data_IF_950273836470
#
_entry.id   IF_950273836470
#
_cell.length_a   1.000
_cell.length_b   1.000
_cell.length_c   1.000
_cell.angle_alpha   90.00
_cell.angle_beta   90.00
_cell.angle_gamma   90.00
#
_symmetry.space_group_name_H-M   'P 1'
#
loop_
_entity.id
_entity.type
_entity.pdbx_description
1 polymer ?
#
# COMPACT_ATOMS: atom_id res chain seq x y z
N UNK A 1 5.86 17.53 -18.22
CA UNK A 1 5.78 16.25 -17.33
C UNK A 1 5.03 15.30 -17.65
N UNK A 2 4.90 14.09 -18.42
CA UNK A 2 4.49 13.13 -18.55
C UNK A 2 4.16 12.14 -17.68
N UNK A 3 2.98 12.32 -16.51
CA UNK A 3 2.77 11.15 -15.32
C UNK A 3 2.35 9.90 -16.09
N UNK A 4 2.44 8.73 -15.26
CA UNK A 4 1.57 7.56 -15.08
C UNK A 4 0.69 7.12 -13.72
N UNK A 5 -0.19 6.78 -13.93
CA UNK A 5 -0.63 6.50 -12.38
C UNK A 5 -0.52 4.89 -12.61
N UNK A 6 -0.26 4.63 -11.48
CA UNK A 6 0.03 3.15 -11.04
C UNK A 6 -0.80 2.88 -9.64
N UNK A 7 -1.69 1.76 -9.99
CA UNK A 7 -2.76 1.27 -8.78
C UNK A 7 -2.43 0.14 -8.64
N UNK A 8 -1.60 -0.51 -7.55
CA UNK A 8 -1.27 -1.75 -7.24
C UNK A 8 -2.70 -2.24 -6.44
N UNK A 9 -2.78 -3.19 -6.60
CA UNK A 9 -4.14 -4.40 -6.38
C UNK A 9 -3.80 -5.85 -5.54
N UNK A 10 -4.19 -6.19 -4.43
CA UNK A 10 -4.05 -7.27 -4.18
C UNK A 10 -5.05 -8.33 -3.91
N UNK A 11 -5.33 -9.11 -3.89
CA UNK A 11 -6.51 -10.69 -4.10
C UNK A 11 -5.69 -11.69 -3.68
N UNK A 12 -6.66 -12.35 -3.00
CA UNK A 12 -6.77 -13.50 -1.67
C UNK A 12 -7.60 -14.63 -2.27
N UNK A 13 -7.30 -16.08 -2.00
CA UNK A 13 -8.42 -16.93 -2.60
C UNK A 13 -9.52 -16.79 -1.38
N UNK A 14 -10.54 -17.45 -1.80
CA UNK A 14 -11.92 -17.64 -0.84
C UNK A 14 -11.48 -18.12 1.03
N UNK A 15 -10.43 -18.21 1.13
CA UNK A 15 -10.23 -19.10 2.44
C UNK A 15 -9.01 -18.97 2.93
N UNK A 16 -8.31 -17.23 2.68
CA UNK A 16 -7.32 -16.55 3.69
C UNK A 16 -7.34 -16.97 5.09
N UNK A 17 -6.70 -18.05 5.59
CA UNK A 17 -6.61 -17.80 7.54
C UNK A 17 -5.73 -16.76 7.59
N UNK A 18 -6.53 -15.74 8.62
CA UNK A 18 -5.92 -15.26 9.24
C UNK A 18 -5.19 -15.51 10.15
N UNK A 19 -2.95 -15.00 10.13
CA UNK A 19 -2.56 -15.30 11.03
C UNK A 19 -1.74 -16.00 10.62
N UNK A 20 -1.52 -16.71 9.45
CA UNK A 20 -0.50 -17.92 9.53
C UNK A 20 1.24 -17.39 9.10
N UNK A 21 0.57 -15.98 7.70
CA UNK A 21 2.41 -15.34 8.08
C UNK A 21 2.14 -14.10 7.58
N UNK A 22 2.72 -12.96 8.71
CA UNK A 22 2.28 -11.64 8.77
C UNK A 22 2.98 -11.04 7.72
N UNK A 23 4.20 -11.77 7.00
CA UNK A 23 5.17 -11.56 5.49
C UNK A 23 4.38 -10.99 5.17
N UNK A 24 3.08 -11.75 4.46
CA UNK A 24 2.25 -12.68 3.23
C UNK A 24 1.06 -12.11 3.02
N UNK A 25 0.71 -11.37 4.35
CA UNK A 25 -0.62 -10.80 4.67
C UNK A 25 -0.70 -9.38 4.30
N UNK A 26 -1.50 -9.30 2.93
CA UNK A 26 -2.10 -7.34 3.13
C UNK A 26 -2.79 -7.02 3.91
N UNK A 27 -3.43 -5.90 3.90
CA UNK A 27 -4.23 -5.07 5.09
C UNK A 27 -5.40 -5.28 4.63
N UNK A 28 -5.74 -5.07 3.33
CA UNK A 28 -6.65 -5.35 2.35
C UNK A 28 -6.74 -6.06 1.21
N UNK A 29 -6.43 -7.02 1.62
CA UNK A 29 -5.95 -8.20 0.46
C UNK A 29 -7.92 -8.43 -0.24
N UNK A 30 -8.31 -8.28 -1.40
CA UNK A 30 -9.65 -8.33 -2.02
C UNK A 30 -9.93 -9.58 -2.25
N UNK A 31 -10.64 -10.84 -1.98
CA UNK A 31 -10.99 -12.14 -2.04
C UNK A 31 -11.82 -11.85 -3.43
N UNK A 32 -11.27 -12.95 -4.26
CA UNK A 32 -11.95 -13.08 -5.88
C UNK A 32 -13.00 -12.93 -5.39
N UNK A 33 -13.80 -13.09 -4.96
CA UNK A 33 -15.76 -13.05 -4.78
C UNK A 33 -16.24 -11.84 -4.55
N UNK A 34 -15.47 -10.89 -4.15
CA UNK A 34 -15.84 -9.77 -3.24
C UNK A 34 -15.79 -8.78 -4.61
N UNK A 35 -16.43 -7.45 -4.52
CA UNK A 35 -16.38 -6.36 -5.68
C UNK A 35 -15.23 -5.71 -5.93
N UNK A 36 -14.45 -5.60 -4.42
CA UNK A 36 -13.27 -4.72 -4.17
C UNK A 36 -13.46 -3.63 -4.14
N UNK A 37 -12.28 -2.37 -4.22
CA UNK A 37 -12.35 -1.15 -4.24
C UNK A 37 -12.52 -0.38 -5.49
N UNK A 38 -11.73 -0.84 -6.18
CA UNK A 38 -10.83 -0.51 -7.57
C UNK A 38 -11.74 0.21 -8.62
N UNK A 39 -13.24 -0.72 -8.83
CA UNK A 39 -14.02 0.41 -9.31
C UNK A 39 -14.71 1.64 -9.17
N UNK A 40 -14.74 1.77 -7.90
CA UNK A 40 -15.18 3.13 -7.13
C UNK A 40 -13.55 3.90 -7.14
N UNK A 41 -12.62 3.72 -7.68
CA UNK A 41 -11.24 4.92 -7.80
C UNK A 41 -11.19 4.70 -8.98
N UNK A 42 -11.63 3.85 -10.25
CA UNK A 42 -11.56 4.30 -11.31
C UNK A 42 -12.78 4.86 -12.12
N UNK A 43 -13.94 4.95 -11.45
CA UNK A 43 -15.16 6.14 -11.46
C UNK A 43 -14.69 7.35 -11.11
N UNK A 44 -13.73 7.20 -10.08
CA UNK A 44 -13.78 8.93 -9.21
C UNK A 44 -12.19 9.19 -10.20
N UNK A 45 -11.47 8.45 -11.32
CA UNK A 45 -10.44 8.89 -11.63
C UNK A 45 -11.04 9.49 -13.58
N UNK A 46 -12.13 9.33 -13.84
CA UNK A 46 -13.04 9.61 -14.99
C UNK A 46 -12.86 10.69 -14.94
N UNK A 47 -13.22 11.56 -13.87
CA UNK A 47 -13.16 13.56 -13.79
C UNK A 47 -12.09 14.31 -13.70
N UNK A 48 -10.53 13.39 -13.50
CA UNK A 48 -9.67 13.80 -13.40
C UNK A 48 -8.93 14.49 -14.82
N UNK A 49 -8.05 15.48 -14.77
CA UNK A 49 -7.76 16.12 -16.15
C UNK A 49 -6.30 15.74 -16.55
N UNK A 50 -6.06 15.14 -17.65
CA UNK A 50 -4.67 15.19 -17.94
C UNK A 50 -4.14 13.63 -17.60
N UNK A 51 -5.06 12.93 -17.13
CA UNK A 51 -4.89 11.48 -16.42
C UNK A 51 -3.79 10.86 -16.78
N UNK A 52 -3.92 10.45 -18.44
CA UNK A 52 -3.11 9.82 -19.48
C UNK A 52 -3.22 8.45 -19.51
N UNK A 53 -2.16 7.82 -18.89
CA UNK A 53 -2.37 6.02 -18.62
C UNK A 53 -2.34 5.91 -16.81
N UNK A 54 -3.48 4.54 -16.80
CA UNK A 54 -3.09 4.37 -15.75
C UNK A 54 -2.94 2.76 -16.05
N UNK A 55 -1.73 2.29 -15.01
CA UNK A 55 -1.39 1.04 -14.39
C UNK A 55 -1.92 0.23 -13.53
N UNK A 56 -2.95 -0.75 -13.86
CA UNK A 56 -2.94 -1.77 -12.82
C UNK A 56 -2.22 -2.72 -12.84
N UNK A 57 -1.67 -3.01 -11.21
CA UNK A 57 -1.19 -4.18 -11.17
C UNK A 57 -1.79 -4.76 -10.29
N UNK A 58 -1.72 -6.23 -10.67
CA UNK A 58 -2.36 -7.03 -9.78
C UNK A 58 -1.56 -8.37 -9.26
N UNK A 59 -1.25 -8.36 -7.93
CA UNK A 59 -0.93 -8.98 -7.29
C UNK A 59 -2.35 -10.28 -6.38
N UNK A 60 -1.49 -11.19 -6.73
CA UNK A 60 -2.61 -12.59 -6.47
C UNK A 60 -1.64 -13.39 -5.96
N UNK A 61 -1.96 -14.71 -5.31
CA UNK A 61 -1.51 -16.00 -4.95
C UNK A 61 -1.93 -16.68 -6.32
N UNK A 62 -0.53 -17.16 -6.27
CA UNK A 62 -0.68 -18.28 -7.73
C UNK A 62 -2.09 -18.94 -8.54
N UNK A 63 -2.46 -19.48 -7.53
CA UNK A 63 -4.10 -20.69 -7.71
C UNK A 63 -4.79 -19.50 -8.12
N UNK A 64 -4.50 -18.23 -8.13
CA UNK A 64 -5.66 -17.68 -8.60
C UNK A 64 -5.51 -16.37 -9.52
N UNK A 65 -4.09 -16.66 -10.16
CA UNK A 65 -3.03 -15.31 -10.24
C UNK A 65 -4.22 -14.82 -11.87
N UNK A 66 -4.58 -15.74 -12.74
CA UNK A 66 -5.18 -15.58 -13.87
C UNK A 66 -7.01 -15.06 -13.58
N UNK A 67 -7.52 -15.59 -12.83
CA UNK A 67 -8.66 -15.23 -12.23
C UNK A 67 -8.82 -13.94 -11.96
N UNK A 68 -7.83 -13.21 -10.91
CA UNK A 68 -7.39 -11.79 -10.41
C UNK A 68 -7.32 -11.46 -11.80
N UNK A 69 -6.72 -11.54 -12.40
CA UNK A 69 -6.31 -10.71 -14.42
C UNK A 69 -7.30 -10.17 -14.23
N UNK A 70 -8.38 -11.35 -14.91
CA UNK A 70 -9.12 -11.51 -15.63
C UNK A 70 -10.65 -10.52 -15.24
N UNK A 71 -10.88 -10.57 -13.79
CA UNK A 71 -11.67 -9.88 -13.04
C UNK A 71 -10.94 -8.22 -12.85
N UNK A 72 -9.41 -8.23 -13.16
CA UNK A 72 -9.66 -6.69 -13.23
C UNK A 72 -9.33 -5.44 -15.00
N UNK A 73 -9.11 -6.48 -15.21
CA UNK A 73 -9.56 -5.98 -16.96
C UNK A 73 -11.23 -5.92 -17.12
N UNK A 74 -11.75 -6.98 -16.57
CA UNK A 74 -13.21 -6.30 -16.80
C UNK A 74 -14.08 -5.48 -15.80
N UNK A 75 -13.15 -4.83 -14.59
CA UNK A 75 -13.42 -3.81 -14.03
C UNK A 75 -13.17 -2.57 -14.91
N UNK A 76 -11.81 -2.87 -15.46
CA UNK A 76 -11.28 -1.32 -16.53
C UNK A 76 -11.99 -1.14 -17.73
N UNK A 77 -12.65 -2.20 -18.20
CA UNK A 77 -13.49 -2.17 -19.45
C UNK A 77 -14.99 -1.52 -18.85
N UNK A 78 -15.42 -1.44 -17.77
CA UNK A 78 -16.57 -0.80 -17.79
C UNK A 78 -15.92 0.24 -17.54
N UNK A 79 -14.63 1.23 -17.94
CA UNK A 79 -14.58 2.41 -17.78
C UNK A 79 -14.18 2.60 -18.77
N UNK A 80 -14.61 2.70 -19.99
CA UNK A 80 -14.03 3.22 -21.62
C UNK A 80 -13.50 4.27 -21.87
N UNK A 81 -13.93 5.05 -20.79
CA UNK A 81 -13.19 6.68 -20.76
C UNK A 81 -11.75 6.92 -20.21
N UNK A 82 -11.11 5.83 -19.94
CA UNK A 82 -10.14 5.85 -19.33
C UNK A 82 -9.02 5.07 -20.21
N UNK A 83 -7.95 5.59 -20.17
CA UNK A 83 -7.03 4.40 -20.86
C UNK A 83 -6.21 3.74 -19.82
N UNK A 84 -6.68 2.08 -19.70
CA UNK A 84 -6.08 1.24 -18.40
C UNK A 84 -5.66 -0.26 -18.87
N UNK A 85 -3.89 0.00 -18.90
CA UNK A 85 -3.55 -1.13 -18.76
C UNK A 85 -3.15 -1.74 -17.39
N UNK A 86 -4.19 -3.18 -17.59
CA UNK A 86 -3.59 -4.42 -16.26
C UNK A 86 -2.41 -4.97 -16.80
N UNK A 87 -1.58 -5.03 -15.93
CA UNK A 87 -0.24 -5.86 -15.55
C UNK A 87 -0.25 -6.95 -14.46
N UNK A 88 -1.04 -8.30 -14.84
CA UNK A 88 -0.64 -9.33 -14.37
C UNK A 88 0.64 -10.60 -14.47
N UNK A 89 0.35 -11.73 -13.99
CA UNK A 89 1.61 -12.23 -14.15
C UNK A 89 1.84 -12.86 -15.96
N UNK A 90 1.37 -12.03 -16.77
CA UNK A 90 1.96 -12.60 -18.34
C UNK A 90 2.79 -11.55 -19.06
N UNK A 91 2.47 -9.84 -18.30
CA UNK A 91 3.60 -9.17 -18.52
C UNK A 91 4.27 -8.79 -17.81
N UNK A 92 5.04 -9.51 -16.69
CA UNK A 92 5.85 -9.88 -15.23
C UNK A 92 6.38 -10.65 -16.12
N UNK A 93 5.79 -12.01 -16.91
CA UNK A 93 6.95 -13.13 -17.73
C UNK A 93 7.69 -12.18 -18.55
N UNK A 94 6.71 -11.30 -19.54
CA UNK A 94 7.69 -10.30 -20.75
C UNK A 94 8.44 -9.78 -19.64
N UNK A 95 8.64 -9.26 -18.82
CA UNK A 95 9.50 -8.45 -18.48
C UNK A 95 10.81 -8.86 -18.22
N UNK A 96 10.37 -10.03 -17.15
CA UNK A 96 11.49 -11.01 -16.85
C UNK A 96 12.15 -11.49 -17.66
N UNK A 97 12.02 -12.20 -19.32
CA UNK A 97 12.36 -12.21 -20.09
C UNK A 97 13.11 -11.77 -20.88
N UNK A 98 12.25 -9.91 -20.81
CA UNK A 98 13.31 -9.36 -21.26
C UNK A 98 14.61 -8.91 -20.49
N UNK A 99 14.47 -9.07 -19.14
CA UNK A 99 15.93 -8.62 -17.96
C UNK A 99 16.51 -9.14 -18.08
N UNK A 100 16.14 -11.16 -18.87
CA UNK A 100 16.98 -11.65 -19.24
C UNK A 100 18.08 -11.69 -20.11
N UNK A 101 17.26 -10.96 -21.41
CA UNK A 101 17.91 -10.81 -22.81
C UNK A 101 18.90 -9.51 -22.50
N UNK A 102 18.62 -8.65 -21.67
CA UNK A 102 19.39 -7.40 -21.26
C UNK A 102 20.77 -8.11 -20.53
N UNK A 103 20.37 -9.19 -20.03
CA UNK A 103 21.74 -9.56 -18.96
C UNK A 103 21.77 -9.55 -17.52
N UNK A 104 20.55 -8.48 -16.77
CA UNK A 104 19.81 -8.52 -15.57
C UNK A 104 19.58 -9.94 -15.17
N UNK A 105 20.28 -9.82 -13.59
CA UNK A 105 20.24 -10.76 -13.58
C UNK A 105 19.17 -11.30 -13.04
N UNK A 106 18.61 -12.71 -12.46
CA UNK A 106 17.43 -12.94 -11.83
C UNK A 106 16.78 -12.37 -10.72
N UNK A 107 16.07 -11.48 -10.41
CA UNK A 107 15.69 -10.62 -9.91
C UNK A 107 14.06 -10.72 -9.43
N UNK A 108 13.65 -12.15 -9.58
CA UNK A 108 11.89 -12.41 -8.88
C UNK A 108 11.36 -12.05 -7.97
N UNK A 109 12.10 -11.94 -6.79
CA UNK A 109 11.31 -11.65 -5.65
C UNK A 109 11.41 -10.16 -5.38
N UNK A 110 12.51 -9.23 -5.87
CA UNK A 110 12.69 -8.01 -6.07
C UNK A 110 12.14 -6.67 -7.22
N UNK A 111 11.26 -7.47 -8.08
CA UNK A 111 10.61 -7.21 -9.08
C UNK A 111 9.33 -8.45 -9.36
N UNK A 112 8.49 -8.16 -8.47
CA UNK A 112 7.25 -8.91 -8.96
C UNK A 112 6.01 -8.65 -8.17
N UNK A 113 5.12 -9.19 -8.63
CA UNK A 113 3.65 -9.13 -8.22
C UNK A 113 2.85 -9.91 -6.63
N UNK A 114 4.16 -9.93 -5.63
CA UNK A 114 3.99 -10.25 -4.55
C UNK A 114 4.82 -9.31 -3.25
N UNK A 115 3.82 -8.74 -2.45
CA UNK A 115 4.55 -7.65 -1.02
C UNK A 115 4.61 -6.02 -2.08
N UNK A 116 4.07 -5.56 -1.19
CA UNK A 116 3.93 -4.17 -1.80
C UNK A 116 5.09 -3.72 -2.27
N UNK A 117 6.09 -3.68 -1.70
CA UNK A 117 7.57 -3.05 -2.14
C UNK A 117 7.80 -3.32 -3.84
N UNK A 118 7.80 -4.95 -3.79
CA UNK A 118 7.98 -5.13 -5.26
C UNK A 118 7.07 -5.39 -6.36
N UNK A 119 5.93 -5.43 -5.58
CA UNK A 119 4.71 -4.89 -6.81
C UNK A 119 5.60 -3.36 -7.68
N UNK A 120 5.41 -2.65 -6.50
CA UNK A 120 5.26 -0.83 -6.66
C UNK A 120 6.82 -0.77 -7.93
N UNK A 121 7.81 -1.69 -7.15
CA UNK A 121 8.88 -1.76 -8.17
C UNK A 121 8.85 -2.33 -9.55
N UNK A 122 7.48 -3.20 -10.01
CA UNK A 122 6.97 -3.29 -11.03
C UNK A 122 6.19 -2.41 -11.56
N UNK A 123 5.86 -1.31 -11.39
CA UNK A 123 5.51 -0.16 -11.74
C UNK A 123 5.88 0.58 -11.76
N UNK A 124 7.29 0.95 -11.71
CA UNK A 124 8.83 1.58 -11.57
C UNK A 124 8.87 1.34 -13.18
N UNK A 125 9.46 -0.31 -13.35
CA UNK A 125 9.90 -0.98 -14.48
C UNK A 125 8.74 -0.61 -15.38
N UNK A 126 7.59 -0.57 -15.69
CA UNK A 126 7.26 -0.11 -16.91
C UNK A 126 7.08 0.94 -16.83
N UNK A 127 6.38 1.86 -15.61
CA UNK A 127 6.87 3.52 -16.13
C UNK A 127 8.44 3.81 -17.09
N UNK A 128 9.68 2.93 -16.50
CA UNK A 128 10.80 3.31 -17.09
C UNK A 128 10.84 2.80 -18.58
N UNK A 129 10.38 2.15 -18.73
CA UNK A 129 10.12 1.10 -20.42
C UNK A 129 9.21 1.98 -21.12
N UNK A 130 8.29 2.43 -20.51
CA UNK A 130 7.28 3.43 -21.56
C UNK A 130 7.49 4.59 -21.50
N UNK A 131 8.66 5.09 -21.13
CA UNK A 131 9.39 6.44 -20.99
C UNK A 131 8.44 7.46 -20.41
N UNK A 132 7.74 6.98 -19.54
CA UNK A 132 7.12 8.38 -18.33
C UNK A 132 8.30 8.83 -17.66
N UNK A 133 7.97 10.48 -17.34
CA UNK A 133 8.62 11.13 -16.39
C UNK A 133 8.40 11.79 -15.18
N UNK A 134 7.12 10.81 -14.86
CA UNK A 134 6.99 10.37 -13.43
C UNK A 134 5.66 9.75 -12.97
N UNK A 135 5.94 8.81 -11.71
CA UNK A 135 5.09 7.87 -11.98
C UNK A 135 4.45 8.27 -10.59
N UNK A 136 3.00 8.54 -10.04
CA UNK A 136 1.56 8.68 -9.16
C UNK A 136 1.18 7.45 -8.25
N UNK A 137 1.78 7.06 -7.58
CA UNK A 137 0.99 6.08 -6.75
C UNK A 137 -0.37 6.49 -6.39
N UNK A 138 -1.65 5.36 -6.36
CA UNK A 138 -2.55 5.86 -5.87
C UNK A 138 -3.39 4.43 -5.69
N UNK A 139 -3.61 4.04 -4.17
CA UNK A 139 -4.24 2.51 -4.25
C UNK A 139 -5.38 2.44 -4.39
N UNK A 140 -6.29 1.28 -4.50
CA UNK A 140 -7.31 1.00 -5.01
C UNK A 140 -9.04 1.25 -4.06
N UNK A 141 -7.93 1.39 -3.13
CA UNK A 141 -9.12 2.01 -2.03
C UNK A 141 -9.74 3.57 -1.76
N UNK A 142 -8.68 3.81 -2.56
CA UNK A 142 -8.79 5.64 -2.78
C UNK A 142 -9.77 6.01 -3.84
N UNK A 143 -10.49 7.99 -2.85
CA UNK A 143 -12.04 8.43 -3.93
C UNK A 143 -10.77 10.21 -4.61
N UNK A 144 -10.63 10.05 -5.72
CA UNK A 144 -10.18 11.24 -6.41
C UNK A 144 -11.46 12.33 -5.92
N UNK A 145 -11.27 13.41 -5.71
CA UNK A 145 -12.28 14.75 -5.94
C UNK A 145 -12.25 16.04 -6.37
N UNK A 146 -11.03 15.90 -6.72
CA UNK A 146 -10.45 17.15 -7.44
C UNK A 146 -9.87 17.02 -8.59
N UNK A 147 -10.79 17.66 -10.02
CA UNK A 147 -10.43 17.12 -11.53
C UNK A 147 -9.01 17.82 -11.58
N UNK A 148 -8.35 17.94 -10.64
CA UNK A 148 -7.09 18.75 -10.87
C UNK A 148 -5.74 18.36 -10.28
N UNK A 149 -6.53 17.52 -9.60
CA UNK A 149 -5.57 16.40 -9.23
C UNK A 149 -4.35 15.93 -9.75
N UNK A 150 -3.74 15.46 -11.00
CA UNK A 150 -2.85 15.36 -11.09
C UNK A 150 -1.91 16.66 -11.56
N UNK A 151 -2.61 17.10 -11.86
CA UNK A 151 -1.53 19.02 -11.65
C UNK A 151 -1.38 19.16 -10.72
N UNK A 152 -2.38 19.12 -8.97
CA UNK A 152 -1.71 19.43 -8.26
C UNK A 152 -0.60 18.41 -7.90
N UNK A 153 -0.59 17.00 -8.30
CA UNK A 153 0.35 16.27 -8.53
C UNK A 153 1.78 16.35 -8.99
N UNK A 154 2.13 17.11 -9.92
CA UNK A 154 3.20 17.29 -10.74
C UNK A 154 3.56 18.87 -9.86
N UNK A 155 2.71 19.56 -9.39
CA UNK A 155 3.18 20.92 -9.03
C UNK A 155 4.53 20.69 -7.75
N UNK A 156 5.81 21.83 -8.20
CA UNK A 156 6.89 21.51 -7.84
C UNK A 156 7.98 19.77 -8.02
N UNK A 157 7.07 18.95 -8.96
CA UNK A 157 8.19 17.84 -8.78
C UNK A 157 9.22 18.31 -10.42
N UNK A 158 10.18 17.58 -9.95
CA UNK A 158 11.18 18.40 -10.83
C UNK A 158 11.92 19.51 -11.26
N UNK A 159 11.22 20.37 -9.86
CA UNK A 159 11.81 21.49 -9.81
C UNK A 159 13.01 21.67 -8.65
N UNK A 160 13.32 22.54 -8.32
CA UNK A 160 14.44 23.20 -7.21
C UNK A 160 13.35 23.72 -6.31
N UNK A 161 13.82 23.58 -4.79
CA UNK A 161 13.85 24.44 -3.73
C UNK A 161 14.77 25.91 -3.60
N UNK A 162 14.41 26.82 -2.94
CA UNK A 162 15.15 27.83 -2.61
C UNK A 162 16.57 27.65 -2.37
N UNK A 163 16.42 26.28 -1.90
CA UNK A 163 17.91 26.17 -1.48
C UNK A 163 18.83 25.10 -2.66
N UNK A 164 18.19 24.87 -3.55
CA UNK A 164 18.75 24.20 -4.98
C UNK A 164 18.94 22.56 -4.86
N UNK A 165 17.60 21.76 -3.55
CA UNK A 165 17.66 21.25 -3.74
C UNK A 165 16.32 20.74 -4.41
N UNK A 166 16.76 19.24 -5.48
CA UNK A 166 15.65 18.94 -6.60
C UNK A 166 14.23 18.17 -5.49
N UNK A 167 13.19 18.36 -6.11
CA UNK A 167 11.76 17.84 -6.03
C UNK A 167 11.75 16.66 -6.87
N UNK A 168 11.91 15.25 -5.81
CA UNK A 168 12.21 14.24 -7.19
C UNK A 168 11.05 13.60 -6.38
N UNK A 169 10.50 13.55 -5.08
CA UNK A 169 9.67 12.72 -4.84
C UNK A 169 9.14 13.67 -4.06
N UNK A 170 7.31 13.55 -4.09
CA UNK A 170 6.31 13.99 -3.01
C UNK A 170 4.99 13.19 -2.56
N UNK A 171 4.55 13.84 -1.52
CA UNK A 171 3.18 12.96 -0.98
C UNK A 171 2.34 14.07 -0.70
N UNK A 172 1.18 13.93 -0.81
CA UNK A 172 0.18 14.08 -0.25
C UNK A 172 -0.28 14.30 0.74
N UNK A 173 -1.87 13.94 1.22
CA UNK A 173 -2.47 13.51 2.36
C UNK A 173 -3.75 12.85 2.13
N UNK A 174 -4.33 12.36 3.40
CA UNK A 174 -5.34 11.48 3.09
C UNK A 174 -6.32 12.46 3.47
N UNK A 175 -7.70 12.47 3.61
CA UNK A 175 -9.06 12.65 3.86
C UNK A 175 -9.99 11.29 4.29
N UNK A 176 -10.09 11.06 5.63
CA UNK A 176 -10.55 10.14 6.16
C UNK A 176 -12.17 10.35 6.07
N UNK A 177 -13.24 9.36 6.12
CA UNK A 177 -14.75 9.67 6.03
C UNK A 177 -15.53 10.54 6.87
N UNK A 178 -15.03 11.57 8.12
CA UNK A 178 -14.93 12.58 8.62
C UNK A 178 -14.65 13.64 7.83
N UNK A 179 -13.85 13.70 6.61
CA UNK A 179 -13.63 15.21 6.12
C UNK A 179 -12.38 15.36 6.95
N UNK A 180 -11.23 14.52 7.44
CA UNK A 180 -10.06 14.84 8.42
C UNK A 180 -8.91 14.34 8.18
N UNK A 181 -7.94 15.09 8.16
CA UNK A 181 -6.55 14.67 7.99
C UNK A 181 -5.99 13.81 9.45
N UNK A 182 -6.55 14.20 10.68
CA UNK A 182 -6.24 13.40 11.97
C UNK A 182 -6.62 11.84 12.03
N UNK A 183 -5.63 11.78 11.94
CA UNK A 183 -5.85 9.75 13.04
C UNK A 183 -6.59 10.27 13.42
N UNK A 184 -7.52 8.76 14.07
CA UNK A 184 -8.67 8.67 15.56
C UNK A 184 -8.02 8.33 16.43
N UNK A 185 -7.08 8.38 16.85
CA UNK A 185 -5.77 8.26 18.09
C UNK A 185 -6.54 8.73 19.26
N UNK A 186 -6.96 7.76 19.97
CA UNK A 186 -7.57 8.14 21.21
C UNK A 186 -6.36 7.77 23.02
N UNK A 187 -5.88 8.55 23.55
CA UNK A 187 -5.24 8.29 24.79
C UNK A 187 -5.79 7.48 25.67
N UNK A 188 -6.02 6.63 25.52
CA UNK A 188 -6.56 5.29 26.12
C UNK A 188 -4.86 4.63 27.02
N UNK A 189 -5.21 4.33 28.01
CA UNK A 189 -4.29 3.30 28.91
C UNK A 189 -3.62 2.46 28.10
N UNK A 190 -4.13 1.49 27.54
CA UNK A 190 -3.63 0.44 26.71
C UNK A 190 -2.37 0.44 26.16
N UNK A 191 -2.73 2.04 25.15
CA UNK A 191 -2.45 2.86 23.84
C UNK A 191 -0.47 3.21 24.48
N UNK A 192 -0.31 3.56 25.83
CA UNK A 192 0.63 4.41 26.58
C UNK A 192 1.73 4.00 25.86
N UNK A 193 2.08 2.69 25.62
CA UNK A 193 3.75 2.52 25.25
C UNK A 193 3.58 2.48 23.31
N UNK A 194 2.03 2.86 22.72
CA UNK A 194 2.15 2.38 21.40
C UNK A 194 1.53 4.19 20.82
N UNK A 195 1.79 5.37 20.62
CA UNK A 195 1.30 6.77 20.62
C UNK A 195 1.72 7.00 19.35
N UNK A 196 1.61 5.84 18.25
CA UNK A 196 1.88 6.21 16.80
C UNK A 196 0.58 7.09 16.44
N UNK A 197 -0.46 7.13 16.78
CA UNK A 197 -1.41 8.18 16.06
C UNK A 197 -1.53 9.32 16.65
N UNK A 198 -0.96 9.65 18.23
CA UNK A 198 -0.48 10.86 18.88
C UNK A 198 0.45 11.58 17.77
N UNK A 199 1.43 10.85 17.95
CA UNK A 199 3.14 11.69 16.76
C UNK A 199 2.86 11.91 15.60
N UNK A 200 1.99 11.04 15.04
CA UNK A 200 1.41 11.60 13.40
C UNK A 200 0.65 12.61 13.24
N UNK A 201 -0.36 12.57 15.04
CA UNK A 201 -1.48 13.65 14.89
C UNK A 201 -0.27 15.10 14.78
N UNK A 202 0.01 15.55 16.36
CA UNK A 202 1.61 16.23 15.98
C UNK A 202 1.73 16.70 14.79
N UNK A 203 2.46 15.99 14.20
CA UNK A 203 3.43 15.98 12.78
C UNK A 203 2.61 16.63 11.36
N UNK A 204 1.55 15.90 11.65
CA UNK A 204 0.50 16.35 10.53
C UNK A 204 -0.34 17.93 10.36
N UNK A 205 -0.32 17.76 11.71
CA UNK A 205 -0.95 19.39 12.13
C UNK A 205 -0.07 20.36 11.88
N UNK A 206 1.22 20.16 12.04
CA UNK A 206 2.32 20.89 11.88
C UNK A 206 2.86 21.55 10.47
N UNK A 207 2.48 20.64 9.82
CA UNK A 207 3.10 20.27 8.56
C UNK A 207 2.08 21.27 7.44
N UNK A 208 0.97 20.85 7.73
CA UNK A 208 -0.37 21.48 7.14
C UNK A 208 -0.67 23.36 7.67
N UNK A 209 0.29 23.74 8.69
CA UNK A 209 0.23 25.06 9.34
C UNK A 209 1.89 25.62 8.34
N UNK A 210 2.36 24.72 7.52
CA UNK A 210 3.62 24.67 6.93
C UNK A 210 3.60 25.35 5.46
N UNK A 211 4.31 26.07 4.76
CA UNK A 211 4.92 25.98 3.38
C UNK A 211 3.88 25.50 2.31
N UNK A 212 3.07 25.17 0.96
CA UNK A 212 2.91 24.20 0.53
C UNK A 212 3.63 23.07 0.62
N UNK A 213 5.20 23.25 0.04
CA UNK A 213 6.06 22.06 0.38
C UNK A 213 6.92 22.07 0.79
N UNK A 214 6.70 21.30 2.07
CA UNK A 214 7.50 21.47 2.99
C UNK A 214 8.16 19.80 3.36
N UNK A 215 9.93 19.55 3.74
CA UNK A 215 10.24 18.66 4.10
C UNK A 215 9.23 17.58 5.16
N UNK A 216 9.21 16.05 4.13
CA UNK A 216 7.97 15.34 4.82
C UNK A 216 8.97 14.29 5.70
N UNK A 217 8.10 14.06 6.99
CA UNK A 217 8.48 12.36 7.48
C UNK A 217 7.55 11.71 7.78
N UNK A 218 6.05 11.56 6.52
CA UNK A 218 5.60 10.42 6.52
C UNK A 218 5.19 10.44 4.94
N UNK A 219 4.83 9.59 4.36
CA UNK A 219 4.46 9.26 3.03
C UNK A 219 3.13 8.15 2.94
N UNK A 220 2.10 8.93 2.29
CA UNK A 220 0.86 8.32 2.34
C UNK A 220 1.23 7.60 0.51
N UNK A 221 0.84 6.43 0.54
CA UNK A 221 1.35 5.46 -0.33
C UNK A 221 0.72 5.67 -1.91
N UNK A 222 -0.71 5.65 -1.86
CA UNK A 222 -1.42 5.98 -2.34
C UNK A 222 -1.50 7.60 -3.09
N UNK A 223 -1.05 8.32 -1.83
CA UNK A 223 -0.99 9.81 -2.57
C UNK A 223 0.55 10.70 -2.98
N UNK A 224 1.24 9.71 -3.79
CA UNK A 224 2.82 9.75 -3.55
C UNK A 224 3.09 10.09 -5.47
N UNK A 225 3.95 10.89 -5.39
CA UNK A 225 4.44 11.47 -7.25
C UNK A 225 5.87 11.19 -6.57
N UNK A 226 6.46 10.40 -7.73
CA UNK A 226 7.72 10.09 -7.72
C UNK A 226 8.31 10.74 -9.22
N UNK A 227 9.55 11.05 -9.05
CA UNK A 227 9.83 11.77 -10.38
C UNK A 227 10.96 10.77 -11.27
N UNK A 228 11.29 10.61 -12.33
CA UNK A 228 11.99 9.36 -13.36
C UNK A 228 13.62 9.59 -12.56
N UNK A 229 14.02 10.54 -12.22
CA UNK A 229 15.24 11.08 -11.30
C UNK A 229 15.67 10.23 -10.02
N UNK A 230 14.15 10.07 -9.68
CA UNK A 230 14.07 9.34 -7.95
C UNK A 230 14.21 7.70 -8.52
N UNK A 231 13.04 7.43 -9.38
CA UNK A 231 13.17 5.87 -9.41
C UNK A 231 13.90 5.22 -10.36
N UNK A 232 15.03 6.36 -11.51
CA UNK A 232 16.32 5.65 -12.00
C UNK A 232 17.16 4.99 -10.90
N UNK A 233 17.02 5.99 -9.77
CA UNK A 233 18.09 5.48 -8.74
C UNK A 233 17.83 5.04 -7.75
N UNK A 234 16.70 4.69 -7.30
CA UNK A 234 15.96 3.61 -6.26
C UNK A 234 15.13 3.04 -6.16
N UNK A 235 15.33 1.86 -5.57
CA UNK A 235 13.85 0.93 -5.57
C UNK A 235 13.28 1.67 -4.29
N UNK A 236 11.82 0.43 -4.35
CA UNK A 236 11.15 0.40 -3.05
C UNK A 236 12.05 -1.05 -2.43
N UNK A 237 12.02 -1.21 -1.26
CA UNK A 237 12.46 -2.15 -0.60
C UNK A 237 11.69 -3.31 -0.33
N UNK A 238 11.66 -4.52 -0.90
CA UNK A 238 11.40 -6.08 -1.71
C UNK A 238 10.66 -6.66 -0.06
N UNK A 239 11.61 -6.65 0.89
CA UNK A 239 11.35 -7.23 2.27
C UNK A 239 11.10 -6.44 3.62
N UNK A 240 10.53 -5.37 3.29
CA UNK A 240 9.55 -4.75 4.29
C UNK A 240 8.28 -5.16 3.63
N UNK A 241 7.05 -5.97 4.75
CA UNK A 241 6.44 -6.62 5.11
C UNK A 241 5.22 -5.11 5.03
N UNK A 242 5.63 -4.26 5.14
CA UNK A 242 4.21 -3.18 5.43
C UNK A 242 4.79 -1.69 5.48
N UNK A 243 4.68 -0.36 4.97
CA UNK A 243 4.92 0.56 5.40
C UNK A 243 6.23 0.96 4.63
N UNK A 244 6.03 0.18 3.05
CA UNK A 244 6.66 0.27 2.04
C UNK A 244 7.26 2.28 1.71
N UNK A 245 6.13 2.67 1.54
CA UNK A 245 5.76 4.32 1.17
C UNK A 245 7.12 5.03 2.05
N UNK A 246 7.15 4.94 3.50
CA UNK A 246 7.70 5.09 4.69
C UNK A 246 9.26 4.77 5.11
N UNK A 247 9.25 3.47 4.18
CA UNK A 247 10.58 3.46 4.35
C UNK A 247 11.52 3.67 2.78
N UNK A 248 10.40 3.84 1.70
CA UNK A 248 11.07 4.48 0.38
C UNK A 248 11.47 6.19 0.93
N UNK A 249 10.80 6.69 2.05
CA UNK A 249 11.09 8.01 2.11
C UNK A 249 12.92 7.96 2.88
N UNK A 250 12.64 6.79 3.79
CA UNK A 250 14.17 6.70 4.72
C UNK A 250 14.92 6.03 3.59
N UNK A 251 14.72 5.37 2.54
CA UNK A 251 16.37 5.37 1.41
C UNK A 251 16.32 6.17 0.69
N UNK A 252 15.61 6.96 0.23
CA UNK A 252 15.50 8.07 -0.06
C UNK A 252 16.75 9.34 0.52
N UNK A 253 16.27 9.20 1.79
CA UNK A 253 17.61 10.32 2.95
C UNK A 253 19.11 9.43 3.49
N UNK A 254 18.65 8.31 2.91
CA UNK A 254 20.07 7.79 2.75
C UNK A 254 20.66 7.68 1.53
N UNK A 255 19.83 8.13 0.96
CA UNK A 255 21.04 7.89 -0.68
C UNK A 255 20.93 9.30 -1.06
N UNK A 256 20.44 10.58 -0.04
CA UNK A 256 20.79 11.86 -0.04
C UNK A 256 19.91 12.74 -1.20
N UNK A 257 18.55 12.01 -1.17
CA UNK A 257 17.67 12.81 -1.88
C UNK A 257 16.74 12.91 -0.57
N UNK A 258 15.27 13.30 -0.63
CA UNK A 258 14.28 13.52 0.14
C UNK A 258 12.75 13.63 -0.23
N UNK A 259 11.90 13.73 0.27
CA UNK A 259 10.24 13.57 -0.17
C UNK A 259 9.65 14.59 0.43
N UNK A 260 8.92 15.67 -0.07
CA UNK A 260 8.21 16.71 -0.34
C UNK A 260 6.68 16.37 0.43
N UNK A 261 6.34 16.74 1.48
CA UNK A 261 5.03 17.22 1.98
C UNK A 261 4.06 17.91 1.12
N UNK A 262 3.17 18.17 0.33
CA UNK A 262 2.29 19.21 -0.44
C UNK A 262 0.83 19.22 0.36
N UNK A 263 0.17 20.40 1.06
CA UNK A 263 -0.47 20.58 1.94
C UNK A 263 -1.67 21.00 0.90
N UNK A 264 -1.51 21.01 -0.43
CA UNK A 264 -2.68 21.03 -0.82
C UNK A 264 -3.11 20.24 -2.13
N UNK A 265 -2.41 18.99 -2.06
CA UNK A 265 -2.35 17.68 -2.87
C UNK A 265 -3.24 16.54 -2.04
N UNK A 266 -4.56 15.93 -1.88
CA UNK A 266 -5.12 15.52 -1.78
C UNK A 266 -5.82 14.53 -2.38
N UNK A 267 -6.66 13.06 -1.48
CA UNK A 267 -7.20 12.37 -2.01
C UNK A 267 -8.02 12.12 -0.40
N UNK A 268 -9.38 10.96 -0.81
CA UNK A 268 -10.23 10.74 0.39
C UNK A 268 -9.77 9.19 0.51
N UNK A 269 -9.23 8.70 1.33
CA UNK A 269 -9.19 7.10 1.79
C UNK A 269 -9.84 6.59 2.10
N UNK A 270 -10.68 5.15 1.95
CA UNK A 270 -11.90 4.41 2.31
C UNK A 270 -11.40 3.01 2.03
N UNK A 271 -10.77 2.57 2.92
CA UNK A 271 -10.49 1.61 3.08
C UNK A 271 -11.54 0.66 3.46
N UNK A 272 -11.61 -1.10 2.81
CA UNK A 272 -12.46 -1.52 3.52
C UNK A 272 -12.42 -2.39 5.12
N UNK A 273 -13.29 -2.24 5.83
CA UNK A 273 -13.58 -2.79 7.24
C UNK A 273 -12.10 -3.68 7.39
N UNK A 274 -11.21 -3.77 8.30
CA UNK A 274 -10.48 -4.69 9.04
C UNK A 274 -10.71 -5.92 9.64
N UNK A 275 -10.48 -7.31 9.29
CA UNK A 275 -11.24 -8.23 10.16
C UNK A 275 -10.58 -8.40 11.56
N UNK A 276 -9.36 -7.63 12.12
CA UNK A 276 -8.24 -7.82 13.03
C UNK A 276 -7.17 -6.91 13.20
N UNK A 277 -7.84 -6.24 14.62
CA UNK A 277 -6.94 -5.18 14.92
C UNK A 277 -5.45 -6.20 15.41
N UNK A 278 -5.21 -7.02 16.09
CA UNK A 278 -4.18 -7.64 16.73
C UNK A 278 -3.17 -8.12 15.31
N UNK A 279 -4.23 -8.60 14.44
CA UNK A 279 -2.85 -9.02 13.27
C UNK A 279 -2.57 -7.70 12.31
N UNK A 280 -3.03 -6.51 12.55
CA UNK A 280 -2.53 -5.29 12.21
C UNK A 280 -1.81 -4.54 12.41
N UNK A 281 -1.47 -5.32 14.23
CA UNK A 281 -0.59 -4.23 15.10
C UNK A 281 0.51 -5.31 15.07
N UNK A 282 0.44 -6.92 14.97
CA UNK A 282 1.46 -7.79 14.12
C UNK A 282 2.09 -7.34 13.25
N UNK A 283 1.56 -7.01 12.09
CA UNK A 283 2.66 -6.64 10.79
C UNK A 283 3.66 -4.94 11.31
N UNK A 284 2.43 -4.16 11.99
CA UNK A 284 3.55 -3.14 12.70
C UNK A 284 5.08 -3.66 13.25
N UNK A 285 4.46 -4.65 13.80
CA UNK A 285 5.95 -5.21 14.76
C UNK A 285 6.82 -5.49 13.96
N UNK A 286 6.52 -6.23 12.73
CA UNK A 286 7.53 -7.12 11.65
C UNK A 286 7.94 -5.40 10.95
N UNK A 287 7.05 -4.51 10.73
CA UNK A 287 7.44 -3.33 10.13
C UNK A 287 8.90 -2.54 10.91
N UNK A 288 8.11 -2.15 11.43
CA UNK A 288 9.16 -1.15 12.63
C UNK A 288 10.25 -1.57 12.90
N UNK A 289 10.24 -2.90 13.28
CA UNK A 289 11.36 -3.99 13.93
C UNK A 289 12.17 -3.76 12.76
N UNK A 290 11.80 -4.29 11.87
CA UNK A 290 12.89 -4.45 10.81
C UNK A 290 13.49 -2.94 10.41
N UNK A 291 12.56 -2.04 10.01
CA UNK A 291 13.01 -0.21 9.70
C UNK A 291 13.88 -0.41 10.38
N UNK A 292 14.34 -0.08 12.07
CA UNK A 292 14.73 -0.23 13.09
C UNK A 292 16.17 -0.94 12.78
N UNK A 293 15.99 -1.92 12.59
CA UNK A 293 17.40 -2.97 12.06
C UNK A 293 17.86 -2.18 10.62
N UNK A 294 17.34 -1.73 9.70
CA UNK A 294 17.94 -1.58 8.51
C UNK A 294 18.69 -0.25 8.83
N UNK A 295 17.96 0.54 9.69
CA UNK A 295 18.51 1.63 10.24
C UNK A 295 19.73 1.76 10.60
N UNK A 296 19.88 0.41 11.34
CA UNK A 296 20.61 0.42 12.33
C UNK A 296 22.42 0.17 11.53
N UNK A 297 21.98 -1.25 10.69
CA UNK A 297 22.36 -1.62 9.57
C UNK A 297 23.33 -0.46 8.36
N UNK A 298 22.34 0.50 7.80
CA UNK A 298 23.03 1.20 7.34
C UNK A 298 24.00 2.40 7.68
N UNK A 299 24.15 2.75 9.02
CA UNK A 299 25.09 2.87 9.67
C UNK A 299 26.30 2.86 9.66
N UNK A 300 26.34 1.08 9.40
CA UNK A 300 27.85 0.77 9.00
C UNK A 300 27.96 0.89 7.50
N UNK A 301 27.69 0.93 6.56
CA UNK A 301 27.80 1.37 4.92
C UNK A 301 28.29 2.80 5.28
N UNK A 302 29.66 3.29 4.74
CA UNK A 302 30.58 4.26 4.31
C UNK A 302 29.25 5.01 3.25
N UNK A 303 28.79 4.87 2.35
CA UNK A 303 28.25 5.65 1.01
C UNK A 303 27.12 6.25 1.42
N UNK A 304 26.05 6.16 2.48
CA UNK A 304 24.97 6.46 3.06
C UNK A 304 25.07 7.58 3.78
N UNK A 305 23.86 8.18 3.80
CA UNK A 305 24.26 9.23 4.80
C UNK A 305 22.98 9.07 5.99
N UNK A 306 23.37 9.35 7.21
CA UNK A 306 22.66 8.80 8.50
C UNK A 306 21.23 9.29 8.89
N UNK A 307 20.51 8.51 8.93
CA UNK A 307 18.67 8.67 9.30
C UNK A 307 18.68 8.60 10.97
N UNK A 308 18.87 9.76 11.45
CA UNK A 308 18.32 9.51 12.91
C UNK A 308 17.01 9.81 13.54
N UNK A 309 16.63 9.20 13.66
CA UNK A 309 15.41 8.83 14.41
C UNK A 309 15.17 10.42 15.20
N UNK A 310 15.73 11.60 15.39
CA UNK A 310 15.65 12.88 16.02
C UNK A 310 14.99 13.68 15.08
N UNK A 311 15.65 13.19 13.81
CA UNK A 311 15.13 14.06 12.73
C UNK A 311 14.13 13.94 12.50
N UNK A 312 13.40 12.93 12.82
CA UNK A 312 12.35 12.57 12.09
C UNK A 312 11.40 12.80 13.23
N UNK A 313 11.37 13.59 14.50
CA UNK A 313 10.87 13.84 15.40
C UNK A 313 9.41 14.81 14.86
N UNK A 314 7.94 14.91 14.98
CA UNK A 314 7.39 13.87 16.37
C UNK A 314 7.14 12.29 15.53
N UNK A 315 6.83 12.10 14.49
CA UNK A 315 6.82 10.96 13.75
C UNK A 315 7.76 10.58 12.46
N UNK A 316 8.20 9.72 12.33
CA UNK A 316 8.00 8.19 12.98
C UNK A 316 9.65 8.12 14.26
N UNK A 317 10.20 9.20 14.32
CA UNK A 317 11.37 9.49 15.53
C UNK A 317 11.10 8.26 16.48
N UNK A 318 10.25 8.54 17.16
CA UNK A 318 9.83 7.41 18.59
C UNK A 318 10.12 6.07 18.48
N UNK A 319 9.64 5.59 16.93
CA UNK A 319 9.63 4.14 16.78
C UNK A 319 10.74 3.46 15.66
N UNK A 320 11.74 4.34 15.92
CA UNK A 320 13.48 4.18 15.48
C UNK A 320 14.29 4.60 16.44
N UNK A 321 14.12 4.30 17.33
CA UNK A 321 14.99 4.72 18.63
C UNK A 321 15.02 3.16 19.57
N UNK A 322 16.17 2.58 20.36
CA UNK A 322 16.01 1.67 20.77
C UNK A 322 15.07 1.30 21.91
N UNK A 323 14.43 0.58 22.25
CA UNK A 323 13.70 0.10 23.39
C UNK A 323 12.31 0.04 22.48
N UNK A 324 12.12 0.00 21.34
CA UNK A 324 11.13 -0.38 20.67
C UNK A 324 10.47 -1.74 20.97
N UNK A 325 11.50 -2.67 20.99
CA UNK A 325 10.67 -4.42 21.21
C UNK A 325 9.88 -4.71 22.53
N UNK A 326 10.85 -3.56 23.43
CA UNK A 326 10.05 -3.38 25.09
C UNK A 326 8.77 -2.51 24.87
N UNK A 327 8.46 -1.65 24.15
CA UNK A 327 6.93 -1.10 24.36
C UNK A 327 6.10 -1.89 23.20
N UNK A 328 6.25 -2.54 22.04
CA UNK A 328 5.93 -3.50 21.82
C UNK A 328 5.14 -4.71 22.69
N UNK A 329 6.15 -5.04 23.30
CA UNK A 329 5.66 -6.58 24.42
C UNK A 329 4.82 -6.11 25.46
N UNK A 330 5.15 -4.77 25.87
CA UNK A 330 4.23 -3.79 26.98
C UNK A 330 3.10 -3.62 26.56
N UNK A 331 2.85 -3.22 25.35
CA UNK A 331 1.71 -2.44 24.46
C UNK A 331 0.66 -3.71 24.02
N UNK A 332 1.32 -4.89 23.27
CA UNK A 332 0.72 -6.02 23.24
C UNK A 332 0.18 -7.35 24.45
N UNK A 333 0.78 -6.50 25.31
CA UNK A 333 0.13 -7.28 26.82
C UNK A 333 -0.88 -6.62 27.20
N UNK A 334 -0.97 -5.17 27.29
CA UNK A 334 -1.94 -4.01 27.81
C UNK A 334 -3.33 -4.69 26.61
N UNK A 335 -2.92 -4.88 25.89
CA UNK A 335 -3.88 -4.73 24.50
C UNK A 335 -4.80 -6.03 24.59
N UNK A 336 -4.21 -7.08 24.86
CA UNK A 336 -4.63 -8.56 25.00
C UNK A 336 -5.30 -8.62 26.26
N UNK A 337 -5.18 -8.03 27.40
CA UNK A 337 -6.30 -7.37 28.42
C UNK A 337 -7.66 -7.15 28.12
N UNK A 338 -7.31 -5.79 27.39
CA UNK A 338 -8.01 -4.34 27.27
C UNK A 338 -9.18 -4.83 25.94
N UNK A 339 -8.95 -5.34 24.72
CA UNK A 339 -9.23 -5.41 23.35
C UNK A 339 -10.10 -6.55 23.32
N UNK A 340 -10.64 -6.78 22.35
CA UNK A 340 -11.59 -8.29 22.34
C UNK A 340 -10.80 -8.96 21.31
N UNK A 341 -9.94 -8.82 20.22
CA UNK A 341 -8.89 -9.46 19.54
C UNK A 341 -7.84 -10.02 21.04
N UNK A 342 -8.03 -10.51 21.78
CA UNK A 342 -7.01 -10.87 22.27
C UNK A 342 -5.80 -11.87 22.06
N UNK A 343 -6.87 -13.07 21.65
CA UNK A 343 -5.77 -14.32 21.04
C UNK A 343 -4.94 -13.31 20.18
N UNK A 344 -5.09 -12.59 18.70
CA UNK A 344 -4.15 -12.31 18.15
C UNK A 344 -3.01 -11.00 18.95
N UNK A 345 -3.82 -10.16 20.14
CA UNK A 345 -2.31 -9.39 20.62
C UNK A 345 -1.38 -10.75 21.34
N UNK A 346 -1.61 -11.29 21.79
CA UNK A 346 -1.40 -12.71 22.20
C UNK A 346 0.35 -13.26 21.17
N UNK A 347 -0.63 -13.74 19.86
CA UNK A 347 0.30 -14.37 18.81
C UNK A 347 1.66 -12.64 18.35
N UNK A 348 0.35 -11.33 18.07
CA UNK A 348 1.49 -10.44 18.38
C UNK A 348 2.71 -10.16 19.07
N UNK A 349 2.35 -10.37 20.49
CA UNK A 349 3.29 -10.36 21.96
C UNK A 349 4.35 -11.18 21.48
N UNK A 350 4.54 -12.62 20.84
CA UNK A 350 5.19 -13.17 20.60
C UNK A 350 6.04 -12.94 19.39
N UNK A 351 5.79 -12.77 18.24
CA UNK A 351 6.25 -12.68 17.11
C UNK A 351 7.51 -10.88 17.85
N UNK A 352 7.04 -10.22 18.42
CA UNK A 352 8.09 -9.24 18.58
C UNK A 352 8.95 -9.63 19.83
N UNK A 353 8.89 -10.98 20.10
CA UNK A 353 10.23 -10.86 20.96
C UNK A 353 11.28 -12.17 20.25
N UNK A 354 10.82 -12.43 18.85
CA UNK A 354 11.81 -13.36 18.24
C UNK A 354 11.52 -13.12 16.52
N UNK A 355 10.11 -13.77 16.36
CA UNK A 355 9.83 -13.35 14.96
C UNK A 355 10.30 -12.32 13.79
N UNK A 356 10.15 -11.30 14.67
CA UNK A 356 10.14 -10.17 14.29
C UNK A 356 12.01 -9.67 13.98
N UNK A 357 12.03 -10.26 15.26
CA UNK A 357 13.88 -9.88 15.05
C UNK A 357 14.71 -10.79 14.31
N UNK A 358 14.52 -11.88 13.76
CA UNK A 358 15.04 -12.93 13.42
C UNK A 358 14.40 -12.48 12.19
N UNK A 359 13.48 -12.48 11.74
CA UNK A 359 12.69 -11.89 10.24
C UNK A 359 13.85 -10.31 10.14
N UNK A 360 13.93 -9.54 10.77
CA UNK A 360 14.66 -8.29 10.31
C UNK A 360 16.84 -8.50 10.14
N UNK A 361 17.05 -9.54 10.78
CA UNK A 361 18.37 -9.71 10.78
C UNK A 361 18.83 -10.31 9.76
N UNK A 362 17.93 -11.04 9.20
CA UNK A 362 18.11 -11.86 8.20
C UNK A 362 17.89 -11.22 6.54
N UNK A 363 17.08 -10.17 6.79
CA UNK A 363 16.53 -9.58 5.75
C UNK A 363 17.10 -7.92 5.14
N UNK A 364 17.78 -7.51 6.74
CA UNK A 364 17.41 -5.94 6.37
C UNK A 364 19.18 -5.30 5.39
N UNK A 365 19.88 -6.46 5.38
CA UNK A 365 21.12 -6.02 4.74
C UNK A 365 20.74 -6.63 2.73
N UNK A 366 19.67 -6.84 2.55
CA UNK A 366 19.08 -7.50 1.01
C UNK A 366 19.13 -6.59 0.35
N UNK A 367 18.35 -5.34 0.91
CA UNK A 367 18.17 -4.08 0.59
C UNK A 367 18.88 -3.24 0.07
N UNK A 368 20.58 -3.22 0.23
CA UNK A 368 21.33 -2.51 0.02
C UNK A 368 21.91 -3.46 -1.21
N UNK A 369 22.09 -4.53 -1.40
CA UNK A 369 22.31 -5.51 -2.31
C UNK A 369 21.54 -5.33 -3.39
N UNK A 370 20.16 -5.65 -3.21
CA UNK A 370 19.42 -5.54 -4.58
C UNK A 370 19.37 -3.71 -5.01
N UNK A 371 19.44 -2.96 -4.42
CA UNK A 371 19.63 -1.06 -4.43
C UNK A 371 21.04 -0.96 -5.36
N UNK A 372 21.99 -1.81 -5.22
CA UNK A 372 23.21 -1.82 -6.16
C UNK A 372 22.98 -1.91 -7.28
N UNK A 373 22.27 -2.94 -7.86
CA UNK A 373 21.85 -3.48 -9.13
C UNK A 373 20.61 -2.69 -9.63
N UNK A 374 19.78 -1.85 -8.68
CA UNK A 374 18.01 -1.49 -9.56
C UNK A 374 19.01 -0.05 -10.36
N UNK A 375 19.77 0.90 -10.12
CA UNK A 375 19.85 1.51 -11.27
C UNK A 375 20.85 1.49 -12.68
N UNK A 376 21.23 0.00 -12.59
CA UNK A 376 21.96 -0.67 -13.99
C UNK A 376 20.66 -1.20 -14.36
N UNK A 377 19.42 -1.69 -13.67
CA UNK A 377 18.61 -2.19 -14.33
C UNK A 377 17.45 -1.38 -15.33
N UNK A 378 17.48 -0.23 -14.10
CA UNK A 378 16.28 0.65 -14.60
C UNK A 378 16.98 1.54 -15.81
N UNK A 379 18.38 1.36 -15.98
CA UNK A 379 19.29 2.17 -17.27
C UNK A 379 18.97 1.42 -18.70
N UNK A 380 19.24 0.15 -18.34
CA UNK A 380 18.67 -0.84 -19.64
C UNK A 380 16.97 -1.51 -20.05
N UNK A 381 16.46 -0.81 -19.20
CA UNK A 381 15.30 -1.13 -19.16
C UNK A 381 14.43 0.27 -19.99
N UNK A 382 15.02 1.15 -19.47
CA UNK A 382 14.88 2.86 -20.18
C UNK A 382 14.61 2.76 -21.43
N UNK A 383 13.39 3.61 -21.62
CA UNK A 383 13.00 3.41 -23.25
C UNK A 383 13.11 2.49 -23.85
N UNK A 384 13.03 1.02 -23.66
CA UNK A 384 13.18 -0.22 -24.06
C UNK A 384 12.37 -0.37 -24.90
N UNK A 385 12.32 0.04 -26.25
CA UNK A 385 11.24 -0.32 -27.11
C UNK A 385 10.41 -1.63 -27.95
N UNK A 386 11.31 -3.27 -27.37
CA UNK A 386 11.10 -4.18 -27.48
C UNK A 386 10.02 -4.29 -26.19
N UNK A 387 10.03 -3.79 -25.07
CA UNK A 387 9.42 -4.16 -23.95
C UNK A 387 8.68 -3.12 -23.82
N UNK A 388 8.63 -2.17 -24.26
CA UNK A 388 7.21 -1.46 -24.33
C UNK A 388 6.03 -1.86 -25.13
N UNK A 389 6.59 -2.34 -26.52
CA UNK A 389 5.37 -3.16 -27.36
C UNK A 389 5.59 -4.31 -27.03
N UNK A 390 6.16 -5.30 -26.34
CA UNK A 390 5.58 -6.22 -25.86
C UNK A 390 4.36 -6.06 -24.76
N UNK A 391 4.78 -4.79 -24.13
CA UNK A 391 4.05 -4.68 -22.69
C UNK A 391 2.15 -4.11 -23.44
N UNK A 392 2.28 -3.09 -24.47
CA UNK A 392 1.59 -2.12 -25.16
C UNK A 392 0.37 -3.53 -25.66
N UNK A 393 1.07 -4.62 -26.61
CA UNK A 393 0.80 -5.43 -27.64
C UNK A 393 -0.05 -6.67 -26.30
N UNK A 394 0.56 -6.97 -25.39
CA UNK A 394 0.08 -7.64 -24.17
C UNK A 394 -1.68 -7.03 -23.62
N UNK A 395 -1.64 -5.72 -23.52
CA UNK A 395 -2.47 -5.30 -22.82
C UNK A 395 -3.48 -5.04 -24.15
N UNK A 396 -3.22 -4.81 -25.46
CA UNK A 396 -4.13 -5.01 -26.29
C UNK A 396 -5.11 -6.27 -26.49
N UNK A 397 -4.18 -7.72 -27.06
CA UNK A 397 -4.70 -8.92 -27.11
C UNK A 397 -5.64 -9.31 -25.97
N UNK A 398 -5.28 -8.99 -24.72
CA UNK A 398 -6.15 -8.83 -23.71
C UNK A 398 -7.89 -8.53 -23.60
N UNK A 399 -7.49 -7.57 -24.45
CA UNK A 399 -9.28 -6.69 -24.77
C UNK A 399 -9.59 -7.81 -25.91
N UNK A 400 -8.87 -8.10 -26.93
CA UNK A 400 -9.50 -8.66 -27.84
C UNK A 400 -9.87 -10.23 -27.92
N UNK A 401 -9.58 -10.83 -26.61
CA UNK A 401 -10.19 -12.24 -26.22
C UNK A 401 -11.74 -12.63 -25.81
N UNK A 402 -12.08 -13.21 -26.11
CA UNK A 402 -13.86 -13.12 -25.80
C UNK A 402 -13.64 -13.54 -24.24
N UNK A 403 -14.00 -13.03 -23.42
CA UNK A 403 -14.72 -13.18 -21.95
C UNK A 403 -15.15 -14.42 -21.85
N UNK A 404 -14.39 -15.47 -21.74
CA UNK A 404 -15.59 -17.16 -21.04
C UNK A 404 -16.84 -16.47 -20.52
N UNK A 405 -17.80 -16.76 -21.02
CA UNK A 405 -18.91 -16.76 -20.06
C UNK A 405 -19.02 -17.04 -18.89
N UNK A 406 -19.30 -16.65 -17.62
CA UNK A 406 -19.95 -16.94 -16.53
C UNK A 406 -20.50 -18.19 -16.34
N UNK A 407 -20.38 -18.88 -15.64
CA UNK A 407 -20.92 -20.33 -15.06
C UNK A 407 -22.45 -19.71 -14.65
N UNK A 408 -23.32 -19.96 -15.77
CA UNK A 408 -24.91 -19.74 -15.72
C UNK A 408 -25.26 -20.77 -14.75
N UNK A 409 -25.85 -20.46 -13.21
CA UNK A 409 -26.34 -20.95 -12.54
C UNK A 409 -26.86 -22.43 -13.10
N UNK A 410 -26.29 -23.39 -11.91
CA UNK A 410 -27.21 -24.59 -11.65
C UNK A 410 -28.35 -24.79 -11.29
N UNK A 411 -29.18 -24.64 -12.20
CA UNK A 411 -30.76 -25.30 -12.33
C UNK A 411 -30.63 -26.62 -11.40
N UNK A 412 -31.23 -26.61 -10.27
CA UNK A 412 -31.64 -27.90 -9.52
C UNK A 412 -32.70 -28.02 -10.24
N UNK A 413 -33.30 -29.38 -11.16
CA UNK A 413 -34.01 -30.06 -11.20
C UNK A 413 -35.05 -30.57 -10.18
N UNK A 414 -36.12 -30.62 -10.15
CA UNK A 414 -37.30 -31.15 -8.87
C UNK A 414 -37.43 -32.76 -8.63
N UNK A 415 -37.32 -33.38 -7.17
CA UNK A 415 -37.36 -34.33 -6.63
C UNK A 415 -37.20 -34.70 -5.48
N UNK A 416 -38.37 -34.18 -4.46
CA UNK A 416 -39.48 -35.30 -3.61
C UNK A 416 -38.59 -35.84 -2.37
N UNK A 417 -38.27 -35.59 -1.78
CA UNK A 417 -39.23 -36.28 -0.68
C UNK A 417 -40.10 -35.42 0.42
N UNK A 418 -41.34 -35.48 0.47
CA UNK A 418 -41.77 -35.53 1.92
C UNK A 418 -41.52 -36.36 3.09
N UNK A 419 -41.16 -35.18 4.47
CA UNK A 419 -41.85 -35.63 5.44
C UNK A 419 -41.89 -34.64 6.84
N UNK A 420 -43.29 -33.79 7.11
CA UNK A 420 -43.66 -33.70 8.33
C UNK A 420 -43.02 -32.27 9.05
N UNK A 421 -43.98 -31.19 8.68
CA UNK A 421 -43.83 -30.20 9.69
C UNK A 421 -44.24 -30.41 11.15
N UNK A 422 -43.44 -29.76 12.16
CA UNK A 422 -44.37 -28.89 13.02
C UNK A 422 -43.74 -27.23 13.16
N UNK A 423 -44.87 -26.82 14.26
CA UNK A 423 -44.89 -25.30 13.46
C UNK A 423 -44.01 -24.67 14.82
N UNK A 424 -43.49 -23.78 14.36
CA UNK A 424 -42.69 -22.62 15.07
C UNK A 424 -43.71 -21.28 15.61
N UNK A 425 -43.91 -20.62 16.49
CA UNK A 425 -44.64 -19.88 17.22
C UNK A 425 -43.97 -18.06 16.51
N UNK A 426 -44.98 -17.48 16.45
CA UNK A 426 -45.14 -15.66 15.92
C UNK A 426 -43.99 -15.19 16.13
N UNK A 427 -43.28 -14.75 15.37
CA UNK A 427 -42.67 -13.46 15.05
C UNK A 427 -42.66 -12.24 16.35
N UNK A 428 -41.91 -11.99 17.25
CA UNK A 428 -41.90 -10.74 17.75
C UNK A 428 -40.78 -9.83 16.86
N UNK A 429 -41.86 -8.63 16.41
CA UNK A 429 -40.87 -7.71 16.11
C UNK A 429 -39.73 -6.83 16.11
N UNK A 430 -38.48 -7.14 15.79
CA UNK A 430 -37.19 -6.49 16.32
C UNK A 430 -37.39 -5.12 15.56
N UNK A 431 -36.84 -3.73 15.88
CA UNK A 431 -36.76 -2.66 15.06
C UNK A 431 -35.47 -2.66 14.31
N UNK A 432 -35.91 -1.63 12.96
CA UNK A 432 -34.99 -1.99 12.11
C UNK A 432 -32.94 -1.25 12.67
N UNK A 433 -32.29 -1.55 12.21
CA UNK A 433 -30.69 -1.28 12.30
C UNK A 433 -30.48 0.09 12.16
N UNK A 434 -30.29 1.28 12.57
CA UNK A 434 -29.91 1.90 12.25
C UNK A 434 -28.47 2.20 11.20
N UNK A 435 -28.71 3.21 9.63
CA UNK A 435 -26.93 3.30 9.05
C UNK A 435 -25.65 3.32 10.30
N UNK A 436 -24.79 2.36 9.13
CA UNK A 436 -23.59 2.28 9.89
C UNK A 436 -22.81 3.70 9.77
N UNK A 437 -21.57 3.88 10.51
CA UNK A 437 -20.76 5.36 10.60
C UNK A 437 -19.14 4.87 9.86
N UNK A 438 -18.85 5.78 9.23
CA UNK A 438 -17.66 5.24 9.07
C UNK A 438 -16.18 5.69 9.02
N UNK A 439 -15.40 5.57 8.73
CA UNK A 439 -13.61 5.05 8.47
C UNK A 439 -13.01 5.80 8.03
N UNK A 440 -11.30 5.50 8.78
CA UNK A 440 -10.58 6.66 9.84
C UNK A 440 -9.07 6.69 9.62
N UNK A 441 -8.22 7.50 9.08
CA UNK A 441 -6.76 7.67 9.11
C UNK A 441 -5.45 6.73 10.07
N UNK A 442 -4.53 6.15 9.83
CA UNK A 442 -3.87 5.52 10.36
C UNK A 442 -2.17 6.12 9.89
N UNK A 443 -1.35 6.19 10.60
CA UNK A 443 0.06 6.74 10.04
C UNK A 443 1.22 5.38 9.86
N UNK A 444 0.78 4.22 10.56
CA UNK A 444 1.49 2.60 9.65
C UNK A 444 0.94 2.39 9.04
N UNK A 445 0.36 2.54 8.54
CA UNK A 445 -0.32 2.13 7.13
C UNK A 445 -1.39 3.02 6.84
N UNK A 446 -1.40 3.77 5.73
CA UNK A 446 -2.35 4.75 5.22
C UNK A 446 -3.54 3.65 4.86
N UNK A 447 -4.42 2.66 5.73
CA UNK A 447 -4.92 1.82 5.68
C UNK A 447 -5.45 1.49 7.41
N UNK A 448 -6.33 2.69 7.88
CA UNK A 448 -7.14 2.52 8.90
C UNK A 448 -7.10 1.57 10.36
N UNK A 449 -7.43 2.23 11.19
CA UNK A 449 -7.86 1.94 12.27
C UNK A 449 -9.36 3.03 12.95
N UNK A 450 -10.45 2.21 13.05
CA UNK A 450 -11.27 2.68 13.83
C UNK A 450 -11.52 1.45 15.13
N UNK A 451 -11.77 2.27 16.45
CA UNK A 451 -11.98 1.47 17.28
C UNK A 451 -13.54 2.95 17.51
N UNK A 452 -14.64 1.21 17.87
CA UNK A 452 -15.71 2.01 18.09
C UNK A 452 -16.01 2.44 19.87
N UNK A 453 -16.33 3.37 20.28
CA UNK A 453 -17.16 3.82 21.62
C UNK A 453 -18.22 4.55 21.87
N UNK A 454 -19.26 4.10 21.99
CA UNK A 454 -20.24 4.53 23.28
C UNK A 454 -20.87 3.39 23.76
N UNK A 455 -21.51 3.25 24.90
CA UNK A 455 -21.41 4.37 25.73
C UNK A 455 -21.03 3.89 27.55
N UNK A 456 -20.96 5.06 28.07
CA UNK A 456 -20.81 5.10 29.51
C UNK A 456 -21.47 6.06 29.86
N UNK A 457 -22.69 6.37 29.88
CA UNK A 457 -23.47 7.71 30.59
C UNK A 457 -24.16 6.92 31.94
N UNK A 458 -23.17 7.10 32.77
CA UNK A 458 -23.98 7.03 34.30
C UNK A 458 -22.16 7.67 35.39
#
# INVERSE_FOLDING_TARGET
MNPVVIIPTFHTGRRHRPGSNAVATYDHATPLNEPGELGRCLESLEKVQDLGLVVVLVSAEAAIARQAEEKMRAIAEAHPQLNVMVVGQDALALIRQRMEQLNVGKLDFEIGLSGYGATRNVGLVVASALGFDAAVFIDDDEVIDDPRFLHEAMYGLGKLTRKGIPILAKTGYYINDQGSCLSKWEDVWYNRFWQQGAAFNQWITTAMKGPRLSRSNHVCGGCLAVHKEAFRRLAFDPWISRGEDLDYMLNLRMYGSDIWFDNKWKLRHLPPESASEGDRFRQDIFRWIYEYRKLEYSRALIDLQQVKAESLEPYPGPFLEPGLARRIALTALLRSFARDDKKAYRRAAKAARKEAQVFAERNCAKYFSFQYTWPELIARVEGDQMLARALVNSALVAHDAPMAAAPQGARMAPGADVMAAAPQPAAAERPMPVAPRGAGIDPGATTEIRLNLSDFED
#
